data_IF_052706731810
#
_entry.id   IF_052706731810
#
_cell.length_a   1.000
_cell.length_b   1.000
_cell.length_c   1.000
_cell.angle_alpha   90.00
_cell.angle_beta   90.00
_cell.angle_gamma   90.00
#
_symmetry.space_group_name_H-M   'P 1'
#
loop_
_entity.id
_entity.type
_entity.pdbx_description
1 polymer ?
#
# COMPACT_ATOMS: atom_id res chain seq x y z
N UNK A 1 8.87 -17.86 -72.81
CA UNK A 1 10.39 -17.24 -73.17
C UNK A 1 9.68 -16.09 -71.59
N UNK A 2 10.63 -16.22 -70.80
CA UNK A 2 10.89 -15.17 -69.83
C UNK A 2 9.49 -14.36 -69.02
N UNK A 3 9.45 -15.01 -67.86
CA UNK A 3 10.28 -14.49 -66.91
C UNK A 3 9.78 -13.06 -66.46
N UNK A 4 8.57 -13.05 -65.89
CA UNK A 4 8.10 -11.63 -65.35
C UNK A 4 7.14 -12.39 -63.62
N UNK A 5 8.22 -13.38 -63.21
CA UNK A 5 8.23 -13.47 -61.48
C UNK A 5 9.00 -12.42 -61.04
N UNK A 6 8.61 -12.18 -59.91
CA UNK A 6 9.46 -11.68 -58.95
C UNK A 6 8.88 -10.26 -58.96
N UNK A 7 8.14 -9.66 -57.94
CA UNK A 7 8.33 -8.55 -57.27
C UNK A 7 7.11 -8.36 -56.27
N UNK A 8 6.62 -9.36 -55.45
CA UNK A 8 5.87 -9.56 -54.63
C UNK A 8 6.90 -9.82 -53.26
N UNK A 9 6.80 -8.41 -53.03
CA UNK A 9 8.18 -7.76 -51.85
C UNK A 9 6.98 -7.71 -50.97
N UNK A 10 6.94 -8.79 -50.17
CA UNK A 10 6.19 -8.79 -48.53
C UNK A 10 6.56 -7.75 -47.41
N UNK A 11 5.79 -6.54 -47.72
CA UNK A 11 6.00 -5.31 -46.67
C UNK A 11 5.09 -5.81 -45.84
N UNK A 12 5.71 -7.12 -44.98
CA UNK A 12 5.33 -7.45 -43.73
C UNK A 12 5.75 -6.11 -42.30
N UNK A 13 5.10 -5.14 -42.81
CA UNK A 13 4.52 -3.96 -41.82
C UNK A 13 4.72 -4.33 -40.20
N UNK A 14 5.46 -5.29 -39.73
CA UNK A 14 5.09 -5.54 -38.31
C UNK A 14 4.36 -3.95 -37.60
N UNK A 15 3.46 -4.36 -37.24
CA UNK A 15 2.76 -3.33 -36.70
C UNK A 15 3.03 -4.13 -35.07
N UNK A 16 4.66 -3.11 -34.59
CA UNK A 16 4.51 -3.52 -33.50
C UNK A 16 3.73 -2.13 -32.54
N UNK A 17 2.51 -3.24 -32.18
CA UNK A 17 1.59 -2.92 -30.79
C UNK A 17 2.59 -2.29 -29.77
N UNK A 18 2.48 -0.76 -29.68
CA UNK A 18 3.21 -0.27 -28.39
C UNK A 18 1.55 -0.92 -27.27
N UNK A 19 2.29 -1.76 -26.79
CA UNK A 19 0.87 -2.11 -25.23
C UNK A 19 1.18 -0.53 -24.30
N UNK A 20 0.40 0.03 -24.18
CA UNK A 20 0.72 0.79 -23.64
C UNK A 20 0.62 0.01 -21.68
N UNK A 21 2.14 0.26 -21.39
CA UNK A 21 2.64 0.01 -20.18
C UNK A 21 1.45 0.95 -19.13
N UNK A 22 0.37 -0.14 -18.81
CA UNK A 22 -0.26 0.76 -17.57
C UNK A 22 0.67 0.63 -16.60
N UNK A 23 0.99 1.93 -16.22
CA UNK A 23 1.57 2.92 -15.15
C UNK A 23 1.00 1.71 -13.54
N UNK A 24 1.25 0.70 -13.29
CA UNK A 24 0.78 0.50 -12.11
C UNK A 24 0.96 1.72 -11.18
N UNK A 25 -0.03 2.33 -10.67
CA UNK A 25 -0.17 2.70 -9.43
C UNK A 25 0.23 2.40 -8.48
N UNK A 26 1.27 2.59 -8.13
CA UNK A 26 2.21 1.81 -6.73
C UNK A 26 2.21 2.96 -5.40
N UNK A 27 0.98 2.21 -5.09
CA UNK A 27 0.92 3.12 -3.08
C UNK A 27 1.99 2.90 -2.21
N UNK A 28 2.43 3.26 -1.33
CA UNK A 28 3.11 3.29 0.25
C UNK A 28 2.21 3.41 1.33
N UNK A 29 2.94 2.36 2.04
CA UNK A 29 1.88 2.80 3.38
C UNK A 29 3.21 2.38 4.58
N UNK A 30 3.29 3.87 5.62
CA UNK A 30 3.86 3.68 6.11
C UNK A 30 3.13 4.07 7.76
N UNK A 31 3.95 4.05 8.89
CA UNK A 31 3.04 4.44 10.30
C UNK A 31 4.34 4.10 11.80
N UNK A 32 3.60 4.48 12.30
CA UNK A 32 4.22 4.15 13.87
C UNK A 32 3.44 3.38 14.63
N UNK A 33 3.87 2.04 15.61
CA UNK A 33 3.47 1.14 16.57
C UNK A 33 3.15 1.92 17.93
N UNK A 34 3.35 2.50 19.19
CA UNK A 34 2.77 2.74 19.38
C UNK A 34 2.52 1.21 20.52
N UNK A 35 3.59 0.18 22.10
CA UNK A 35 3.19 -0.69 22.63
C UNK A 35 2.08 0.28 23.52
N UNK A 36 1.53 -0.41 24.25
CA UNK A 36 0.82 -0.82 25.72
C UNK A 36 1.16 0.33 26.61
N UNK A 37 2.31 1.00 26.98
CA UNK A 37 3.06 1.42 27.98
C UNK A 37 2.64 3.19 27.03
N UNK A 38 2.45 3.02 25.45
CA UNK A 38 2.83 4.53 25.06
C UNK A 38 4.34 5.16 24.40
N UNK A 39 4.91 3.92 24.12
CA UNK A 39 6.42 3.98 23.87
C UNK A 39 6.46 3.30 22.32
N UNK A 40 7.21 3.81 21.57
CA UNK A 40 7.80 3.25 20.21
C UNK A 40 7.54 1.69 20.49
N UNK A 41 6.78 0.78 19.72
CA UNK A 41 7.21 -0.44 19.97
C UNK A 41 8.18 -1.17 18.97
N UNK A 42 9.34 -1.98 19.22
CA UNK A 42 10.41 -2.25 18.69
C UNK A 42 10.01 -3.45 18.19
N UNK A 43 10.38 -3.87 16.99
CA UNK A 43 10.11 -5.35 16.61
C UNK A 43 9.17 -5.85 16.65
N UNK A 44 8.17 -4.80 16.15
CA UNK A 44 7.12 -5.82 16.11
C UNK A 44 6.81 -6.04 14.49
N UNK A 45 6.30 -7.51 14.79
CA UNK A 45 5.51 -7.83 12.88
C UNK A 45 4.41 -6.91 12.42
N UNK A 46 4.29 -6.33 11.24
CA UNK A 46 3.51 -5.75 11.04
C UNK A 46 3.11 -6.21 9.65
N UNK A 47 2.12 -7.39 9.39
CA UNK A 47 1.53 -8.52 8.49
C UNK A 47 0.82 -7.62 7.74
N UNK A 48 0.54 -7.69 6.71
CA UNK A 48 -0.35 -6.93 5.32
C UNK A 48 -0.38 -8.36 4.44
N UNK A 49 -1.53 -8.45 4.27
CA UNK A 49 -2.27 -9.56 3.59
C UNK A 49 -3.60 -8.68 2.62
N UNK A 50 -3.03 -8.99 1.01
CA UNK A 50 -4.44 -8.78 0.38
C UNK A 50 -5.33 -9.58 0.66
N UNK A 51 -6.56 -8.98 0.84
CA UNK A 51 -7.87 -10.00 0.77
C UNK A 51 -8.54 -10.88 -0.55
N UNK A 52 -8.20 -10.44 -1.67
CA UNK A 52 -8.23 -11.26 -2.65
C UNK A 52 -7.66 -12.24 -3.01
N UNK A 53 -6.17 -12.16 -2.35
CA UNK A 53 -5.53 -12.79 -2.68
C UNK A 53 -4.36 -13.55 -1.46
N UNK A 54 -5.27 -13.95 0.23
CA UNK A 54 -4.61 -14.30 1.21
C UNK A 54 -3.43 -15.24 1.30
N UNK A 55 -2.83 -15.48 0.56
CA UNK A 55 -1.92 -16.09 0.40
C UNK A 55 -0.61 -15.29 0.33
N UNK A 56 -0.89 -14.43 -0.32
CA UNK A 56 0.22 -13.07 -0.51
C UNK A 56 0.33 -12.07 0.62
N UNK A 57 1.32 -13.05 1.72
CA UNK A 57 1.64 -11.77 2.93
C UNK A 57 2.58 -11.08 2.36
N UNK A 58 2.74 -9.77 2.93
CA UNK A 58 4.06 -9.09 3.33
C UNK A 58 4.07 -8.59 4.59
N UNK A 59 5.22 -8.93 5.49
CA UNK A 59 5.73 -8.24 6.64
C UNK A 59 6.63 -7.22 6.46
N UNK A 60 6.37 -6.31 7.56
CA UNK A 60 7.30 -5.46 7.74
C UNK A 60 8.09 -5.68 9.40
N UNK A 61 9.01 -5.00 9.83
CA UNK A 61 9.34 -5.12 10.94
C UNK A 61 9.53 -3.53 11.60
N UNK A 62 8.98 -3.41 12.76
CA UNK A 62 9.16 -1.77 13.42
C UNK A 62 10.81 -1.63 13.79
N UNK A 63 11.03 -0.53 13.35
CA UNK A 63 12.82 -0.34 13.90
C UNK A 63 12.59 0.06 15.57
N UNK A 64 13.52 1.16 15.92
CA UNK A 64 13.63 1.64 17.52
C UNK A 64 12.88 2.84 17.73
N UNK A 65 12.33 3.46 16.35
CA UNK A 65 11.41 4.58 16.17
C UNK A 65 9.75 3.96 16.41
N UNK A 66 9.50 2.53 16.69
CA UNK A 66 7.99 1.73 16.07
C UNK A 66 7.80 2.14 14.68
N UNK A 67 9.15 2.98 14.17
CA UNK A 67 8.04 3.09 12.44
C UNK A 67 8.02 1.70 11.80
N UNK A 68 7.23 1.35 10.87
CA UNK A 68 7.37 0.32 9.47
C UNK A 68 6.72 1.19 8.19
N UNK A 69 7.33 0.41 7.42
CA UNK A 69 6.52 0.78 5.80
C UNK A 69 6.70 -0.67 5.00
N UNK A 70 5.37 -0.22 4.01
CA UNK A 70 5.60 -1.15 2.76
C UNK A 70 5.42 -0.22 1.47
N UNK A 71 6.59 -0.33 0.48
CA UNK A 71 6.51 -0.13 -0.74
C UNK A 71 5.77 -0.40 -1.89
N UNK A 72 5.49 0.18 -2.79
CA UNK A 72 5.18 -0.92 -3.92
C UNK A 72 4.12 -1.59 -4.02
N UNK A 73 2.96 -1.07 -2.80
CA UNK A 73 1.80 -1.78 -3.40
C UNK A 73 0.58 -1.62 -4.19
N UNK A 74 0.21 -3.10 -4.65
CA UNK A 74 -0.98 -2.57 -5.51
C UNK A 74 -1.97 -2.22 -4.65
N UNK A 75 -2.74 -0.88 -6.07
CA UNK A 75 -4.26 -0.90 -5.50
C UNK A 75 -5.12 -2.22 -4.82
N UNK A 76 -5.77 -2.17 -3.93
CA UNK A 76 -6.34 -3.34 -3.49
C UNK A 76 -6.95 -2.93 -1.99
N UNK A 77 -7.79 -4.01 -1.26
CA UNK A 77 -8.00 -4.00 0.01
C UNK A 77 -6.43 -5.34 0.76
N UNK A 78 -6.71 -4.85 1.74
CA UNK A 78 -5.74 -5.26 2.89
C UNK A 78 -5.74 -5.25 4.32
N UNK A 79 -5.66 -6.91 4.31
CA UNK A 79 -5.83 -6.47 6.23
C UNK A 79 -4.23 -6.38 6.76
N UNK A 80 -4.21 -5.64 7.65
CA UNK A 80 -2.99 -5.38 8.26
C UNK A 80 -3.05 -5.67 9.42
N UNK A 81 -2.16 -6.39 10.56
CA UNK A 81 -2.31 -7.32 11.38
C UNK A 81 -0.71 -6.24 12.30
N UNK A 82 -0.84 -6.24 13.22
CA UNK A 82 0.51 -6.04 14.27
C UNK A 82 0.44 -7.25 15.35
N UNK A 83 1.51 -7.75 14.94
CA UNK A 83 2.10 -8.76 16.13
C UNK A 83 3.22 -8.08 16.79
N UNK A 84 2.91 -8.74 18.21
CA UNK A 84 3.92 -8.60 19.53
C UNK A 84 4.49 -10.00 19.84
N UNK A 85 5.41 -10.60 19.31
CA UNK A 85 5.71 -12.00 19.39
C UNK A 85 4.77 -12.78 18.24
N UNK A 86 4.29 -13.52 19.32
CA UNK A 86 3.30 -14.88 18.37
C UNK A 86 1.98 -14.18 18.22
N UNK A 87 1.34 -13.36 19.37
CA UNK A 87 -0.15 -12.76 19.64
C UNK A 87 0.07 -11.63 17.99
N UNK A 88 -1.28 -12.38 17.62
CA UNK A 88 -2.04 -11.04 16.74
C UNK A 88 -2.06 -9.97 17.69
N UNK A 89 -1.79 -8.59 18.37
CA UNK A 89 -2.77 -7.39 18.72
C UNK A 89 -3.90 -6.78 18.81
N UNK A 90 -3.68 -6.65 17.40
CA UNK A 90 -4.49 -5.86 16.59
C UNK A 90 -4.72 -6.30 14.82
N UNK A 91 -5.64 -6.00 14.17
CA UNK A 91 -6.10 -6.46 12.80
C UNK A 91 -7.14 -5.12 12.42
N UNK A 92 -6.56 -4.83 11.09
CA UNK A 92 -7.58 -3.90 10.48
C UNK A 92 -7.75 -3.84 9.08
N UNK A 93 -8.82 -4.03 8.33
CA UNK A 93 -8.97 -3.38 6.83
C UNK A 93 -8.73 -1.93 7.02
N UNK A 94 -7.89 -1.91 5.21
CA UNK A 94 -7.19 -1.27 4.62
C UNK A 94 -7.69 -1.35 3.37
N UNK A 95 -8.06 0.01 2.72
CA UNK A 95 -7.84 0.11 1.26
C UNK A 95 -7.14 1.25 0.57
N UNK A 96 -6.27 0.56 0.02
CA UNK A 96 -4.83 1.15 -0.70
C UNK A 96 -5.81 1.41 -2.22
N UNK A 97 -5.21 2.45 -2.62
CA UNK A 97 -5.90 3.72 -4.24
C UNK A 97 -5.19 3.85 -4.95
N UNK A 98 -3.30 3.67 -4.49
CA UNK A 98 -2.47 4.03 -5.21
C UNK A 98 -1.24 5.21 -5.15
N UNK A 99 -2.38 5.60 -4.02
CA UNK A 99 -1.68 6.28 -2.81
C UNK A 99 -0.28 6.65 -1.53
N UNK A 100 -0.02 7.22 -1.13
CA UNK A 100 0.57 7.34 -0.38
C UNK A 100 -0.07 7.80 1.08
N UNK A 101 -0.48 6.62 1.95
CA UNK A 101 -0.61 6.23 2.69
C UNK A 101 0.35 6.34 4.59
N UNK A 102 -0.60 6.81 5.45
CA UNK A 102 0.29 6.59 6.99
C UNK A 102 -0.88 6.52 7.71
N UNK A 103 -0.60 4.99 8.40
CA UNK A 103 -1.39 4.54 9.75
C UNK A 103 -0.55 4.64 10.50
N UNK A 104 -1.11 4.82 11.96
CA UNK A 104 -0.64 4.91 13.32
C UNK A 104 -1.13 4.35 14.38
N UNK A 105 -0.53 3.50 14.66
CA UNK A 105 -1.21 2.09 16.28
C UNK A 105 -0.85 2.56 17.36
N UNK A 106 -2.01 2.62 18.71
CA UNK A 106 -1.84 2.94 19.39
C UNK A 106 -2.24 1.50 20.15
N UNK A 107 -1.46 0.70 20.76
CA UNK A 107 -1.39 -0.41 21.34
C UNK A 107 -2.12 -0.20 22.91
N UNK A 108 -2.06 1.03 23.29
CA UNK A 108 -2.40 1.59 24.71
C UNK A 108 -3.75 1.34 25.14
N UNK A 109 -4.55 0.69 26.05
CA UNK A 109 -5.72 -0.09 26.86
C UNK A 109 -6.73 1.46 26.59
N UNK A 110 -6.26 2.61 26.42
CA UNK A 110 -6.93 4.16 26.22
C UNK A 110 -6.95 4.24 24.50
N UNK A 111 -6.16 3.87 23.65
CA UNK A 111 -6.17 4.30 22.28
C UNK A 111 -6.92 3.27 21.71
N UNK A 112 -6.90 1.75 22.10
CA UNK A 112 -7.29 0.85 21.02
C UNK A 112 -8.55 1.21 20.51
N UNK A 113 -9.25 2.22 20.31
CA UNK A 113 -10.52 2.19 19.78
C UNK A 113 -10.22 3.57 18.65
N UNK A 114 -9.11 4.18 18.63
CA UNK A 114 -8.93 5.13 17.95
C UNK A 114 -7.71 4.82 17.01
N UNK A 115 -7.74 4.05 15.82
CA UNK A 115 -6.67 4.09 14.83
C UNK A 115 -6.87 5.28 14.02
N UNK A 116 -5.75 5.98 13.63
CA UNK A 116 -5.59 7.16 12.88
C UNK A 116 -5.36 6.76 11.40
N UNK A 117 -5.60 7.29 10.46
CA UNK A 117 -5.78 6.72 9.08
C UNK A 117 -5.25 8.75 8.60
N UNK A 118 -3.64 8.42 8.27
CA UNK A 118 -3.88 9.86 7.07
C UNK A 118 -3.21 9.44 5.52
N UNK A 119 -3.72 10.24 5.05
CA UNK A 119 -3.27 10.23 3.25
C UNK A 119 -2.76 11.33 2.93
N UNK A 120 -1.95 11.17 2.10
CA UNK A 120 -0.58 12.58 1.55
C UNK A 120 -1.61 12.63 0.77
N UNK A 121 -1.72 14.35 0.88
CA UNK A 121 -2.25 15.13 -0.20
C UNK A 121 -1.77 15.90 -0.65
N UNK A 122 -1.41 16.00 -2.37
CA UNK A 122 -0.33 16.94 -3.25
C UNK A 122 -1.36 18.10 -3.14
N UNK A 123 -0.59 18.98 -2.91
CA UNK A 123 -0.84 21.09 -2.98
C UNK A 123 -1.46 20.85 -4.68
N UNK A 124 -2.48 21.93 -4.89
CA UNK A 124 -2.98 21.94 -6.40
C UNK A 124 -1.98 22.14 -6.93
N UNK A 125 -1.95 21.60 -8.39
CA UNK A 125 -1.27 21.99 -9.45
C UNK A 125 -1.38 23.58 -9.27
N UNK A 126 -0.15 24.03 -9.21
CA UNK A 126 -0.18 25.72 -9.40
C UNK A 126 0.21 26.20 -8.10
N UNK A 127 -0.13 25.42 -7.25
CA UNK A 127 -0.03 26.44 -5.76
C UNK A 127 2.14 25.77 -5.14
N UNK A 128 2.24 26.80 -4.81
CA UNK A 128 3.82 26.30 -4.23
C UNK A 128 3.44 25.51 -2.86
N UNK A 129 2.49 25.06 -2.26
CA UNK A 129 2.12 25.02 -1.12
C UNK A 129 2.55 23.19 -0.61
N UNK A 130 3.28 22.72 -0.24
CA UNK A 130 3.90 21.19 -0.02
C UNK A 130 2.52 20.47 0.02
N UNK A 131 2.93 19.67 -0.12
CA UNK A 131 1.41 18.64 0.21
C UNK A 131 1.67 18.16 1.86
N UNK A 132 0.52 17.80 2.24
CA UNK A 132 0.50 17.52 3.70
C UNK A 132 -0.54 16.21 4.01
N UNK A 133 -0.10 15.41 5.26
CA UNK A 133 -0.74 14.50 5.84
C UNK A 133 -2.61 14.78 6.13
N UNK A 134 -3.71 14.45 5.72
CA UNK A 134 -4.48 14.17 6.09
C UNK A 134 -5.20 13.06 6.52
N UNK A 135 -5.91 13.99 7.64
CA UNK A 135 -6.89 12.64 8.65
C UNK A 135 -7.85 11.98 7.39
N UNK A 136 -8.09 11.15 6.93
CA UNK A 136 -8.82 10.19 6.46
C UNK A 136 -10.18 9.64 7.55
N UNK A 137 -11.14 9.63 7.41
CA UNK A 137 -12.06 8.95 8.75
C UNK A 137 -12.36 7.73 7.92
N UNK A 138 -11.94 6.61 8.82
CA UNK A 138 -11.39 5.18 7.68
C UNK A 138 -12.88 4.44 8.46
N UNK A 139 -13.07 4.77 7.07
CA UNK A 139 -14.26 3.19 7.71
C UNK A 139 -13.87 1.95 8.12
N UNK A 140 -13.51 2.07 9.09
CA UNK A 140 -13.09 1.09 9.47
C UNK A 140 -13.94 0.04 10.01
N UNK A 141 -14.04 -0.76 9.01
CA UNK A 141 -15.03 -2.13 9.41
C UNK A 141 -14.42 -2.80 10.78
N UNK A 142 -14.25 -2.81 11.74
CA UNK A 142 -13.72 -3.86 12.65
C UNK A 142 -14.53 -5.38 12.61
N UNK A 143 -13.75 -6.39 12.50
CA UNK A 143 -14.39 -7.70 12.18
C UNK A 143 -14.91 -8.05 13.68
N UNK A 144 -16.65 -8.09 13.38
CA UNK A 144 -17.25 -8.68 14.91
C UNK A 144 -16.25 -9.67 15.04
N UNK A 145 -16.72 -9.87 16.61
CA UNK A 145 -15.97 -10.99 17.45
C UNK A 145 -16.77 -11.90 17.03
#
# INVERSE_FOLDING_TARGET
>A
MFCRAFFIVLILAGAFVLAPSALAQVASLQGNVLGTDGRPLQRAEVRMEAKDKPSASITAVTGNSGRYLFAELPAGVYRLSILAGSAVKLSVNIKMRGEKARIDFDLSPAATKKIRNYVWVVGRTGSNLPGRWVERDAGISQPNR
#
